data_IF_237156631058
#
_entry.id   IF_237156631058
#
_cell.length_a   1.000
_cell.length_b   1.000
_cell.length_c   1.000
_cell.angle_alpha   90.00
_cell.angle_beta   90.00
_cell.angle_gamma   90.00
#
_symmetry.space_group_name_H-M   'P 1'
#
loop_
_entity.id
_entity.type
_entity.pdbx_description
1 polymer ?
#
# COMPACT_ATOMS: atom_id res chain seq x y z
N UNK A 1 14.41 11.53 1.21
CA UNK A 1 12.72 11.86 1.23
C UNK A 1 12.60 12.18 2.89
N UNK A 2 12.30 13.07 3.57
CA UNK A 2 11.62 13.12 4.91
C UNK A 2 10.58 12.39 5.42
N UNK A 3 10.71 12.37 6.51
CA UNK A 3 9.57 11.88 7.13
C UNK A 3 8.44 11.88 6.79
N UNK A 4 7.69 13.20 7.40
CA UNK A 4 6.66 13.44 6.62
C UNK A 4 6.07 13.05 4.58
N UNK A 5 7.16 13.69 4.29
CA UNK A 5 6.67 13.17 2.90
C UNK A 5 6.74 11.54 2.54
N UNK A 6 7.54 10.91 3.26
CA UNK A 6 7.63 9.09 3.27
C UNK A 6 6.23 8.83 4.39
N UNK A 7 5.77 8.97 4.96
CA UNK A 7 4.79 8.94 5.60
C UNK A 7 3.03 9.24 4.24
N UNK A 8 3.73 10.17 3.87
CA UNK A 8 2.50 11.11 2.87
C UNK A 8 2.29 10.06 1.76
N UNK A 9 3.64 9.41 0.95
CA UNK A 9 3.84 8.61 -0.02
C UNK A 9 3.11 7.94 0.28
N UNK A 10 3.30 6.69 1.67
CA UNK A 10 3.12 5.72 2.19
C UNK A 10 1.35 5.73 2.15
N UNK A 11 1.04 6.72 3.16
CA UNK A 11 -0.64 7.00 2.55
C UNK A 11 -0.97 6.37 1.23
N UNK A 12 -0.43 7.35 0.56
CA UNK A 12 -0.98 7.52 -0.85
C UNK A 12 -0.86 6.48 -1.68
N UNK A 13 0.35 6.05 -1.52
CA UNK A 13 0.90 4.25 -2.52
C UNK A 13 -0.09 3.48 -1.65
N UNK A 14 -0.09 3.01 -0.39
CA UNK A 14 -1.17 2.07 0.47
C UNK A 14 -2.75 2.18 -0.20
N UNK A 15 -3.02 3.31 -0.19
CA UNK A 15 -4.57 3.69 -0.54
C UNK A 15 -4.76 3.43 -2.38
N UNK A 16 -3.97 3.98 -2.76
CA UNK A 16 -4.05 3.80 -4.55
C UNK A 16 -3.72 1.95 -4.81
N UNK A 17 -2.87 1.06 -3.98
CA UNK A 17 -2.49 -0.52 -4.06
C UNK A 17 -4.13 -0.83 -3.76
N UNK A 18 -4.76 -0.75 -3.14
CA UNK A 18 -6.05 -1.01 -2.42
C UNK A 18 -7.33 -0.80 -3.25
N UNK A 19 -6.88 0.38 -3.97
CA UNK A 19 -8.23 0.84 -4.67
C UNK A 19 -8.08 0.06 -6.01
N UNK A 20 -7.02 0.08 -6.80
CA UNK A 20 -6.09 -0.67 -7.94
C UNK A 20 -6.43 -2.43 -8.13
N UNK A 21 -6.70 -2.59 -6.59
CA UNK A 21 -6.75 -3.91 -6.42
C UNK A 21 -8.18 -4.42 -6.68
N UNK A 22 -9.10 -3.64 -6.49
CA UNK A 22 -9.90 -4.00 -6.62
C UNK A 22 -11.07 -3.51 -7.51
N UNK A 23 -10.07 -2.36 -8.68
CA UNK A 23 -10.58 -2.46 -9.84
C UNK A 23 -10.15 -3.69 -10.76
N UNK A 24 -8.72 -4.13 -10.37
CA UNK A 24 -8.24 -5.69 -11.08
C UNK A 24 -9.56 -6.68 -10.93
N UNK A 25 -10.39 -6.64 -9.49
CA UNK A 25 -10.81 -7.60 -9.19
C UNK A 25 -12.27 -7.52 -9.34
N UNK A 26 -12.88 -6.34 -9.98
CA UNK A 26 -13.83 -6.05 -10.64
C UNK A 26 -14.01 -6.49 -12.10
N UNK A 27 -12.99 -6.32 -12.72
CA UNK A 27 -12.60 -6.60 -14.27
C UNK A 27 -12.16 -8.32 -13.85
N UNK A 28 -11.73 -8.93 -13.03
CA UNK A 28 -11.73 -10.47 -13.59
C UNK A 28 -13.43 -10.82 -13.39
N UNK A 29 -14.07 -10.48 -11.76
CA UNK A 29 -15.34 -10.88 -11.96
C UNK A 29 -15.97 -10.49 -13.16
N UNK A 30 -16.34 -9.64 -13.90
CA UNK A 30 -16.34 -9.18 -15.30
C UNK A 30 -16.10 -9.61 -16.66
N UNK A 31 -14.83 -11.02 -16.33
CA UNK A 31 -14.21 -11.49 -17.39
C UNK A 31 -13.77 -10.74 -18.85
N UNK A 32 -13.16 -9.18 -18.17
CA UNK A 32 -12.56 -8.50 -19.20
C UNK A 32 -10.86 -8.88 -19.13
N UNK A 33 -10.86 -9.56 -20.63
CA UNK A 33 -9.51 -9.69 -20.64
C UNK A 33 -8.75 -7.77 -20.87
N UNK A 34 -9.06 -7.05 -21.73
CA UNK A 34 -8.91 -5.62 -21.75
C UNK A 34 -8.44 -5.17 -20.32
N UNK A 35 -9.90 -5.30 -19.49
CA UNK A 35 -9.95 -4.67 -18.20
C UNK A 35 -8.38 -5.23 -17.14
N UNK A 36 -8.79 -6.70 -16.90
CA UNK A 36 -7.20 -7.33 -15.99
C UNK A 36 -5.57 -6.59 -16.58
N UNK A 37 -5.71 -7.16 -18.32
CA UNK A 37 -4.72 -6.46 -18.40
C UNK A 37 -3.79 -5.12 -17.89
N UNK A 38 -4.97 -3.76 -18.12
CA UNK A 38 -4.74 -2.83 -18.07
C UNK A 38 -4.42 -2.69 -16.47
N UNK A 39 -5.45 -3.38 -15.92
CA UNK A 39 -5.49 -3.08 -14.40
C UNK A 39 -4.58 -3.83 -13.83
N UNK A 40 -4.15 -4.89 -14.36
CA UNK A 40 -2.97 -5.69 -13.07
C UNK A 40 -1.70 -4.87 -13.61
N UNK A 41 -1.46 -4.74 -14.89
CA UNK A 41 -0.18 -3.50 -14.65
C UNK A 41 -0.01 -2.89 -14.01
N UNK A 42 -1.04 -1.79 -14.20
CA UNK A 42 -1.31 -0.77 -13.19
C UNK A 42 -1.18 -1.02 -11.35
N UNK A 43 -1.88 -2.56 -11.08
CA UNK A 43 -2.00 -2.62 -9.73
C UNK A 43 -0.29 -3.23 -10.03
N UNK A 44 0.21 -4.23 -10.25
CA UNK A 44 1.19 -4.66 -10.04
C UNK A 44 2.54 -3.53 -10.06
N UNK A 45 2.04 -2.49 -10.62
CA UNK A 45 3.45 -1.36 -10.77
C UNK A 45 3.43 -0.32 -9.26
N UNK A 46 1.92 0.01 -8.88
CA UNK A 46 1.89 0.12 -7.53
C UNK A 46 1.90 -1.13 -5.96
N UNK A 47 1.72 -2.20 -6.30
CA UNK A 47 2.35 -3.15 -5.33
C UNK A 47 3.68 -3.10 -5.05
N UNK A 48 4.75 -2.89 -6.46
CA UNK A 48 5.99 -3.10 -6.55
C UNK A 48 6.36 -1.27 -5.82
N UNK A 49 5.60 -0.07 -6.02
CA UNK A 49 5.89 1.07 -5.81
C UNK A 49 5.97 0.52 -3.76
N UNK A 50 4.68 0.70 -3.44
CA UNK A 50 4.27 0.04 -1.99
C UNK A 50 5.06 -0.49 -1.29
N UNK A 51 5.74 -2.04 -2.03
CA UNK A 51 6.79 -3.05 -1.34
C UNK A 51 8.14 -1.68 -1.01
N UNK A 52 8.30 -0.99 -2.54
CA UNK A 52 9.64 -0.16 -2.12
C UNK A 52 9.79 0.68 -0.96
N UNK A 53 7.97 0.93 -0.62
CA UNK A 53 8.16 2.20 0.43
C UNK A 53 8.12 1.33 1.69
N UNK A 54 7.56 0.61 1.68
CA UNK A 54 7.56 0.02 3.11
C UNK A 54 8.71 -0.62 3.50
N UNK A 55 9.27 -1.33 2.79
CA UNK A 55 10.73 -1.81 3.42
C UNK A 55 11.57 -0.64 3.05
N UNK A 56 11.79 0.71 2.61
CA UNK A 56 12.52 1.52 2.62
C UNK A 56 12.24 2.77 4.14
N UNK A 57 10.48 2.92 4.61
CA UNK A 57 10.19 3.11 5.89
C UNK A 57 10.45 2.46 6.83
N UNK A 58 10.71 1.02 6.48
CA UNK A 58 10.89 0.33 7.91
C UNK A 58 11.97 0.76 8.97
N UNK A 59 13.08 1.72 8.03
CA UNK A 59 14.03 1.60 9.35
C UNK A 59 14.05 3.13 9.63
N UNK A 60 13.34 3.76 8.31
CA UNK A 60 12.68 5.45 8.64
C UNK A 60 11.62 5.86 10.05
N UNK A 61 10.74 4.92 10.05
CA UNK A 61 9.66 4.96 11.14
C UNK A 61 9.80 3.46 11.98
N UNK A 62 11.18 3.22 12.25
CA UNK A 62 11.63 1.80 13.18
C UNK A 62 10.24 1.02 13.65
N UNK A 63 9.60 0.35 12.05
CA UNK A 63 9.02 -0.85 11.89
C UNK A 63 9.76 -1.52 12.39
N UNK A 64 8.86 -3.07 12.82
CA UNK A 64 9.98 -4.43 12.45
C UNK A 64 10.25 -4.57 11.62
N UNK A 65 10.85 -5.44 10.99
CA UNK A 65 10.53 -6.78 10.11
C UNK A 65 9.60 -7.70 9.91
N UNK A 66 9.28 -8.02 11.11
CA UNK A 66 7.99 -8.93 11.11
C UNK A 66 6.78 -7.87 10.20
N UNK A 67 6.61 -6.82 10.50
CA UNK A 67 5.48 -5.61 10.81
C UNK A 67 5.40 -5.67 8.69
N UNK A 68 6.87 -5.25 8.25
CA UNK A 68 6.69 -4.99 6.56
C UNK A 68 6.53 -5.71 6.02
N UNK A 69 7.39 -7.04 6.66
CA UNK A 69 7.36 -8.33 5.81
C UNK A 69 4.96 -8.94 5.65
N UNK A 70 4.55 -8.95 6.60
CA UNK A 70 3.75 -9.18 6.59
C UNK A 70 2.83 -8.15 5.83
N UNK A 71 3.00 -6.89 6.15
CA UNK A 71 2.46 -5.75 5.12
C UNK A 71 2.83 -6.19 3.51
N UNK A 72 3.89 -6.61 3.06
CA UNK A 72 4.24 -6.84 1.85
C UNK A 72 3.35 -7.89 1.30
N UNK A 73 3.47 -9.23 2.55
CA UNK A 73 3.14 -10.37 1.85
C UNK A 73 1.79 -10.42 1.52
N UNK A 74 0.88 -9.90 2.67
CA UNK A 74 -0.29 -9.71 2.21
C UNK A 74 -0.84 -9.16 1.73
N UNK A 75 -0.65 -8.06 0.51
CA UNK A 75 -0.79 -7.38 -0.24
C UNK A 75 -1.76 -6.63 -0.30
N UNK A 76 -2.89 -6.35 -0.79
CA UNK A 76 -4.27 -5.25 0.07
C UNK A 76 -4.01 -5.24 1.01
N UNK A 77 -4.40 -6.15 1.76
CA UNK A 77 -4.74 -6.18 3.27
C UNK A 77 -3.74 -6.00 4.37
N UNK A 78 -2.54 -5.85 3.54
CA UNK A 78 -1.02 -5.15 4.34
C UNK A 78 -1.02 -3.94 4.44
N UNK A 79 -1.90 -3.25 3.26
CA UNK A 79 -1.62 -2.22 2.27
C UNK A 79 -2.62 -1.24 3.51
N UNK A 80 -4.04 -1.70 4.06
CA UNK A 80 -4.60 -1.63 4.98
C UNK A 80 -4.45 -1.51 6.44
N UNK A 81 -3.73 -1.99 6.60
CA UNK A 81 -2.87 -2.29 8.25
C UNK A 81 -1.74 -1.34 7.90
N UNK A 82 -1.14 -0.65 6.96
CA UNK A 82 -0.18 -0.04 7.45
C UNK A 82 -0.69 1.41 7.17
N UNK A 83 -2.30 1.88 6.37
CA UNK A 83 -2.95 3.22 6.28
C UNK A 83 -3.79 3.50 7.60
N UNK A 84 -4.28 2.03 7.95
CA UNK A 84 -4.49 2.20 9.56
C UNK A 84 -3.50 2.87 10.86
N UNK A 85 -2.58 1.94 11.05
CA UNK A 85 -1.19 1.86 11.44
C UNK A 85 -0.81 3.76 11.55
N UNK A 86 -0.57 3.99 10.09
CA UNK A 86 -0.48 5.98 9.98
C UNK A 86 -1.35 6.43 10.57
N UNK A 87 -2.87 6.23 10.14
CA UNK A 87 -4.19 6.95 11.19
C UNK A 87 -4.08 6.89 12.43
N UNK A 88 -3.38 6.25 13.05
CA UNK A 88 -3.05 6.08 14.65
C UNK A 88 -2.32 7.66 14.75
N UNK A 89 -1.36 7.18 13.85
CA UNK A 89 -0.23 7.91 14.34
C UNK A 89 -0.51 9.43 13.89
N UNK A 90 -1.09 9.35 12.93
CA UNK A 90 -1.80 11.25 12.95
C UNK A 90 -2.98 11.39 14.08
N UNK A 91 -3.47 10.61 14.91
CA UNK A 91 -4.09 11.07 15.41
C UNK A 91 -3.48 11.04 17.26
N UNK A 92 -2.63 10.55 17.31
CA UNK A 92 -1.56 10.80 18.86
C UNK A 92 -1.18 11.93 18.98
N UNK A 93 -0.91 12.69 17.55
CA UNK A 93 0.21 13.90 17.49
C UNK A 93 -1.42 15.41 17.59
N UNK A 94 -2.18 15.17 17.46
CA UNK A 94 -3.32 16.31 17.13
C UNK A 94 -4.08 16.32 18.29
N UNK A 95 -4.12 15.18 19.60
CA UNK A 95 -4.92 14.76 20.75
C UNK A 95 -4.07 15.55 21.99
#
# INVERSE_FOLDING_TARGET
>A
MDKDRLISALYLTSGLETVSFLVLLGAMFLHSEAGVSVAGAIHGLLFLAYTALVLYGRERLEWTWGFALVAVITGPIGAIIVLERLRRQRRTVSA
#
